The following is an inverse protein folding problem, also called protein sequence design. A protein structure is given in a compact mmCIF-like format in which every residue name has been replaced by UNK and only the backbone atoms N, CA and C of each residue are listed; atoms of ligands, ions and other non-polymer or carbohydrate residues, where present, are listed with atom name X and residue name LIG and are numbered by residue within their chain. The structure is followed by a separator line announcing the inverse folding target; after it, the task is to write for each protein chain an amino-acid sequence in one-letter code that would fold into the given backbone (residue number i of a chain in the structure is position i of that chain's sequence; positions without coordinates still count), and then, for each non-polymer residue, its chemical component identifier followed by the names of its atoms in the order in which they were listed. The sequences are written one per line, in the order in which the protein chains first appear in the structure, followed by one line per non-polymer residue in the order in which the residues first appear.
data_IF_949307674320
#
_entry.id   IF_949307674320
#
_cell.length_a   1.000
_cell.length_b   1.000
_cell.length_c   1.000
_cell.angle_alpha   90.00
_cell.angle_beta   90.00
_cell.angle_gamma   90.00
#
_symmetry.space_group_name_H-M   'P 1'
#
loop_
_entity.id
_entity.type
_entity.pdbx_description
1 polymer ?
#
# COMPACT_ATOMS: atom_id res chain seq x y z
N UNK A 1 7.02 -22.80 6.52
CA UNK A 1 6.47 -22.03 5.31
C UNK A 1 6.17 -23.00 4.42
N UNK A 2 5.06 -23.16 3.71
CA UNK A 2 4.62 -23.86 2.82
C UNK A 2 5.16 -23.49 1.49
N UNK A 3 5.37 -25.14 0.50
CA UNK A 3 5.85 -24.33 -0.80
C UNK A 3 5.17 -23.62 -1.49
N UNK A 4 3.55 -24.03 -1.42
CA UNK A 4 2.51 -23.43 -2.22
C UNK A 4 2.60 -22.25 -1.86
N UNK A 5 2.62 -21.74 -0.70
CA UNK A 5 2.83 -20.27 -0.34
C UNK A 5 4.14 -19.55 -0.82
N UNK A 6 4.92 -20.07 -0.37
CA UNK A 6 5.83 -20.00 -1.45
C UNK A 6 5.64 -19.23 -2.78
N UNK A 7 5.39 -20.32 -3.32
CA UNK A 7 5.40 -20.16 -4.45
C UNK A 7 4.40 -19.26 -5.09
N UNK A 8 3.59 -19.01 -4.49
CA UNK A 8 2.69 -17.62 -4.48
C UNK A 8 3.06 -16.28 -4.40
N UNK A 9 4.21 -16.42 -2.91
CA UNK A 9 4.80 -15.03 -2.71
C UNK A 9 5.68 -14.64 -4.35
N UNK A 10 6.67 -15.48 -4.59
CA UNK A 10 7.67 -15.56 -5.82
C UNK A 10 6.43 -15.23 -7.50
N UNK A 11 5.38 -15.54 -7.51
CA UNK A 11 4.89 -15.17 -8.86
C UNK A 11 3.98 -13.48 -8.37
N UNK A 12 3.65 -13.22 -6.45
CA UNK A 12 3.20 -11.77 -6.91
C UNK A 12 4.08 -11.00 -6.50
N UNK A 13 5.62 -11.28 -6.22
CA UNK A 13 6.60 -10.46 -6.30
C UNK A 13 7.04 -10.40 -7.92
N UNK A 14 7.70 -11.30 -8.96
CA UNK A 14 7.70 -11.43 -9.94
C UNK A 14 6.67 -10.07 -10.40
N UNK A 15 5.22 -10.00 -10.82
CA UNK A 15 4.26 -8.77 -11.34
C UNK A 15 4.07 -7.36 -10.84
N UNK A 16 5.32 -7.16 -9.29
CA UNK A 16 5.47 -5.67 -9.00
C UNK A 16 6.21 -4.86 -10.00
N UNK A 17 5.53 -3.45 -9.90
CA UNK A 17 5.83 -2.32 -10.96
C UNK A 17 6.42 -1.15 -10.20
N UNK A 18 7.86 -1.75 -9.97
CA UNK A 18 8.73 -0.33 -9.36
C UNK A 18 9.33 0.84 -9.74
N UNK A 19 8.67 0.96 -11.03
CA UNK A 19 8.29 2.06 -11.52
C UNK A 19 6.97 2.71 -11.86
N UNK A 20 6.11 2.08 -11.43
CA UNK A 20 4.60 2.57 -10.79
C UNK A 20 4.35 2.70 -9.65
N UNK A 21 3.77 4.21 -9.28
CA UNK A 21 3.78 4.51 -7.83
C UNK A 21 2.28 5.54 -7.83
N UNK A 22 1.72 5.84 -6.66
CA UNK A 22 0.58 6.64 -6.77
C UNK A 22 1.17 7.42 -5.23
N UNK A 23 0.53 8.83 -5.82
CA UNK A 23 0.64 9.74 -4.54
C UNK A 23 -0.48 10.15 -3.93
N UNK A 24 -1.15 10.21 -3.06
CA UNK A 24 -2.45 10.82 -2.43
C UNK A 24 -1.83 11.93 -1.70
N UNK A 25 -2.32 13.17 -2.14
CA UNK A 25 -3.16 14.23 -1.69
C UNK A 25 -3.89 14.93 -1.18
N UNK A 26 -3.70 14.60 0.50
CA UNK A 26 -5.08 15.04 1.39
C UNK A 26 -5.65 14.37 1.62
N UNK A 27 -5.71 12.52 1.53
CA UNK A 27 -7.26 11.87 1.52
C UNK A 27 -7.62 11.54 3.08
N UNK A 28 -8.56 12.26 3.09
CA UNK A 28 -8.97 12.72 4.34
C UNK A 28 -10.61 11.38 4.80
N UNK A 29 -10.24 10.48 4.54
CA UNK A 29 -10.89 9.76 4.93
C UNK A 29 -10.46 8.37 5.19
N UNK A 30 -9.77 7.39 6.25
CA UNK A 30 -9.06 6.32 6.75
C UNK A 30 -9.24 4.90 5.88
N UNK A 31 -10.31 4.49 5.45
CA UNK A 31 -11.01 3.81 4.70
C UNK A 31 -10.89 3.69 3.04
N UNK A 32 -10.57 5.16 2.77
CA UNK A 32 -9.96 5.10 1.32
C UNK A 32 -8.47 5.07 1.36
N UNK A 33 -7.88 5.50 1.63
CA UNK A 33 -6.56 5.20 2.55
C UNK A 33 -6.13 4.08 2.10
N UNK A 34 -6.98 2.76 2.70
CA UNK A 34 -6.74 1.39 3.18
C UNK A 34 -7.14 0.94 1.93
N UNK A 35 -8.57 1.30 1.06
CA UNK A 35 -8.97 0.54 0.00
C UNK A 35 -8.20 1.07 -1.31
N UNK A 36 -7.02 2.48 -1.36
CA UNK A 36 -5.98 2.73 -2.30
C UNK A 36 -5.04 1.55 -1.48
N UNK A 37 -4.59 1.47 -0.66
CA UNK A 37 -3.64 0.20 -0.66
C UNK A 37 -3.79 -0.43 -1.00
N UNK A 38 -5.06 -1.37 -0.92
CA UNK A 38 -5.48 -2.32 -1.52
C UNK A 38 -5.31 -2.97 -2.90
N UNK A 39 -5.67 -1.77 -3.77
CA UNK A 39 -5.75 -1.91 -5.26
C UNK A 39 -4.70 -1.31 -5.56
N UNK A 40 -3.56 -0.63 -4.87
CA UNK A 40 -2.35 -0.45 -5.36
C UNK A 40 -1.65 -1.81 -4.91
N UNK A 41 -1.88 -2.76 -3.98
CA UNK A 41 -1.36 -3.90 -3.56
C UNK A 41 -1.35 -5.22 -4.79
N UNK A 42 -2.87 -5.03 -5.36
CA UNK A 42 -3.71 -6.20 -6.31
C UNK A 42 -2.88 -5.87 -7.94
N UNK A 43 -2.64 -4.06 -8.03
CA UNK A 43 -1.91 -3.81 -9.34
C UNK A 43 -0.36 -4.09 -9.70
N UNK A 44 0.34 -4.26 -8.27
CA UNK A 44 1.62 -4.70 -8.33
C UNK A 44 2.50 -3.41 -8.06
N UNK A 45 1.95 -2.22 -7.16
CA UNK A 45 2.05 -1.10 -6.84
C UNK A 45 3.09 -1.79 -5.39
N UNK A 46 4.42 -0.92 -5.55
CA UNK A 46 5.07 -1.24 -4.23
C UNK A 46 5.33 -0.35 -3.07
N UNK A 47 5.08 0.75 -3.58
CA UNK A 47 4.80 1.95 -2.91
C UNK A 47 4.09 2.72 -3.06
N UNK A 48 3.76 3.64 -1.92
CA UNK A 48 2.19 4.69 -2.49
C UNK A 48 2.98 6.00 -1.12
N UNK A 49 3.08 7.38 -1.73
CA UNK A 49 3.22 8.42 -1.00
C UNK A 49 2.24 9.06 -0.25
N UNK A 50 2.30 9.50 0.37
CA UNK A 50 0.86 10.55 1.15
C UNK A 50 1.59 12.05 1.65
N UNK A 51 0.63 12.60 1.37
CA UNK A 51 0.70 13.68 2.03
C UNK A 51 -0.65 14.19 2.98
N UNK A 52 -0.54 14.05 4.17
CA UNK A 52 -1.30 13.54 5.17
C UNK A 52 -2.48 15.06 5.02
N UNK A 53 -3.72 15.27 5.65
CA UNK A 53 -4.15 16.55 5.60
C UNK A 53 -3.92 16.76 7.57
N UNK A 54 -4.18 16.13 7.90
CA UNK A 54 -3.77 16.40 9.41
C UNK A 54 -2.54 15.12 10.33
N UNK A 55 -1.53 15.79 11.02
CA UNK A 55 -0.86 15.22 11.79
C UNK A 55 -1.22 14.21 12.41
N UNK A 56 -2.40 13.97 13.29
CA UNK A 56 -3.09 12.58 13.37
C UNK A 56 -3.01 11.25 12.95
N UNK A 57 -3.94 11.64 11.15
CA UNK A 57 -3.97 10.59 10.31
C UNK A 57 -2.38 10.10 9.66
N UNK A 58 -1.74 9.51 10.33
CA UNK A 58 -0.92 8.84 10.53
C UNK A 58 -1.48 7.23 10.24
N UNK A 59 -2.09 6.86 9.27
CA UNK A 59 -2.17 4.93 8.98
C UNK A 59 -3.21 4.15 9.73
N UNK A 60 -4.17 4.40 9.94
CA UNK A 60 -4.85 3.30 10.20
C UNK A 60 -5.08 2.30 9.35
N UNK A 61 -3.80 1.11 9.35
CA UNK A 61 -3.44 0.47 8.07
C UNK A 61 -4.14 -0.92 8.53
N UNK A 62 -5.13 -1.00 9.97
CA UNK A 62 -5.23 -2.33 10.41
C UNK A 62 -6.52 -2.89 9.57
N UNK A 63 -6.89 -2.02 8.28
CA UNK A 63 -8.46 -2.54 7.58
C UNK A 63 -7.79 -2.67 6.07
N UNK A 64 -6.28 -2.91 5.91
CA UNK A 64 -6.25 -2.99 4.70
C UNK A 64 -5.84 -4.47 4.23
N UNK A 65 -6.54 -5.81 5.17
CA UNK A 65 -6.97 -7.15 4.95
C UNK A 65 -4.99 -7.57 4.42
N UNK A 66 -4.29 -6.89 4.87
CA UNK A 66 -2.79 -7.66 5.25
C UNK A 66 -2.01 -6.97 3.59
N UNK A 67 -2.82 -6.13 3.07
CA UNK A 67 -1.95 -5.64 1.97
C UNK A 67 -0.51 -4.63 2.65
N UNK A 68 -0.67 -4.18 3.82
CA UNK A 68 0.32 -3.29 4.54
C UNK A 68 1.75 -4.14 4.40
N UNK A 69 2.20 -5.50 4.41
CA UNK A 69 3.03 -6.19 4.21
C UNK A 69 4.18 -5.94 2.93
N UNK A 70 2.78 -5.63 2.12
CA UNK A 70 3.11 -5.64 0.81
C UNK A 70 3.76 -4.16 -0.01
N UNK A 71 2.94 -3.16 0.68
CA UNK A 71 3.29 -1.71 -0.05
C UNK A 71 3.75 -1.28 1.05
N UNK A 72 4.56 -0.25 0.98
CA UNK A 72 5.24 0.68 1.71
C UNK A 72 4.20 1.82 1.23
N UNK A 73 4.15 2.62 2.76
CA UNK A 73 3.63 4.07 2.64
C UNK A 73 4.31 4.80 3.14
N UNK A 74 5.29 5.78 2.22
CA UNK A 74 6.05 6.82 2.20
C UNK A 74 4.89 8.24 3.13
N UNK A 75 5.34 8.76 3.88
CA UNK A 75 4.88 9.77 4.27
C UNK A 75 5.56 11.60 4.00
N UNK A 76 5.08 12.50 3.26
CA UNK A 76 5.59 13.74 2.87
C UNK A 76 5.34 14.59 3.72
N UNK A 77 5.92 16.35 3.60
CA UNK A 77 5.34 17.16 4.64
C UNK A 77 4.36 17.84 3.58
N UNK A 78 4.67 18.02 2.39
CA UNK A 78 4.00 18.92 1.28
C UNK A 78 4.48 18.43 -0.07
#
# INVERSE_FOLDING_TARGET
MSPERYARICEMLATRQPDLTVCLEQVHKPHNVSAIIRTADAVGVHQVHAVWPTTRMRTLVSSAAGSNSWVSVKTHRS
#
